data_IF_248421833096
#
_entry.id   IF_248421833096
#
_cell.length_a   1.000
_cell.length_b   1.000
_cell.length_c   1.000
_cell.angle_alpha   90.00
_cell.angle_beta   90.00
_cell.angle_gamma   90.00
#
_symmetry.space_group_name_H-M   'P 1'
#
loop_
_entity.id
_entity.type
_entity.pdbx_description
1 polymer ?
#
# COMPACT_ATOMS: atom_id res chain seq x y z
N UNK A 1 -4.02 2.60 -5.16
CA UNK A 1 -3.06 1.63 -5.53
C UNK A 1 -2.09 2.73 -6.34
N UNK A 2 -0.92 1.92 -6.98
CA UNK A 2 0.02 2.77 -7.17
C UNK A 2 0.92 1.54 -7.75
N UNK A 3 2.08 1.80 -8.78
CA UNK A 3 2.80 1.39 -9.52
C UNK A 3 2.24 0.31 -10.60
N UNK A 4 1.09 1.15 -11.51
CA UNK A 4 0.88 0.29 -11.97
C UNK A 4 0.88 0.97 -13.69
N UNK A 5 -0.10 2.41 -14.19
CA UNK A 5 0.14 3.35 -15.20
C UNK A 5 0.27 4.80 -14.79
N UNK A 6 0.24 5.33 -13.72
CA UNK A 6 0.61 6.25 -13.09
C UNK A 6 1.92 7.17 -13.07
N UNK A 7 2.02 7.85 -13.21
CA UNK A 7 3.25 9.17 -13.32
C UNK A 7 3.15 9.67 -11.72
N UNK A 8 4.61 9.99 -11.37
CA UNK A 8 4.75 10.88 -10.05
C UNK A 8 3.51 11.55 -9.65
N UNK A 9 3.17 12.77 -11.26
CA UNK A 9 2.25 14.42 -10.76
C UNK A 9 0.70 13.24 -10.36
N UNK A 10 0.63 12.35 -10.81
CA UNK A 10 -0.83 12.15 -10.64
C UNK A 10 -1.00 11.21 -9.01
N UNK A 11 0.28 10.77 -8.22
CA UNK A 11 0.42 10.57 -7.30
C UNK A 11 0.33 11.73 -6.17
N UNK A 12 0.96 12.94 -6.91
CA UNK A 12 0.81 13.78 -5.89
C UNK A 12 -0.64 14.46 -6.13
N UNK A 13 -0.92 14.53 -7.07
CA UNK A 13 -2.52 15.22 -7.12
C UNK A 13 -3.09 14.04 -6.41
N UNK A 14 -3.44 13.05 -6.32
CA UNK A 14 -4.41 12.22 -5.53
C UNK A 14 -4.18 12.31 -3.85
N UNK A 15 -2.70 12.70 -3.49
CA UNK A 15 -2.48 12.42 -2.16
C UNK A 15 -2.91 13.97 -1.63
N UNK A 16 -2.68 15.01 -2.28
CA UNK A 16 -2.92 16.48 -1.61
C UNK A 16 -4.83 16.61 -1.99
N UNK A 17 -5.37 15.66 -2.79
CA UNK A 17 -6.82 15.63 -2.70
C UNK A 17 -7.43 14.76 -1.74
N UNK A 18 -6.66 13.54 -1.13
CA UNK A 18 -7.20 13.27 0.09
C UNK A 18 -7.21 14.03 0.90
N UNK A 19 -6.19 14.60 1.02
CA UNK A 19 -5.84 15.73 2.27
C UNK A 19 -6.76 17.03 2.17
N UNK A 20 -7.02 17.40 1.04
CA UNK A 20 -8.16 18.30 1.04
C UNK A 20 -9.29 18.24 1.80
N UNK A 21 -9.79 16.97 0.93
CA UNK A 21 -11.03 16.08 1.36
C UNK A 21 -11.01 16.29 3.30
N UNK A 22 -10.18 15.82 3.59
CA UNK A 22 -9.66 14.92 4.83
C UNK A 22 -10.17 16.62 5.87
N UNK A 23 -9.56 17.60 5.26
CA UNK A 23 -9.59 18.59 6.13
C UNK A 23 -10.89 19.50 6.30
N UNK A 24 -11.79 19.06 5.00
CA UNK A 24 -12.82 19.57 4.94
C UNK A 24 -13.68 18.50 5.75
N UNK A 25 -13.81 16.95 5.63
CA UNK A 25 -14.93 16.21 6.03
C UNK A 25 -13.96 15.39 7.58
N UNK A 26 -13.20 15.36 7.67
CA UNK A 26 -13.04 14.45 8.81
C UNK A 26 -13.08 13.10 8.88
N UNK A 27 -13.52 12.64 8.00
CA UNK A 27 -14.10 11.12 7.99
C UNK A 27 -13.10 10.07 7.71
N UNK A 28 -11.55 10.19 7.39
CA UNK A 28 -10.84 8.84 6.80
C UNK A 28 -10.29 8.90 8.43
N UNK A 29 -9.99 7.50 8.82
CA UNK A 29 -9.21 7.12 10.06
C UNK A 29 -7.78 6.98 9.40
N UNK A 30 -7.49 6.33 8.07
CA UNK A 30 -6.54 5.82 7.65
C UNK A 30 -6.51 6.05 6.26
N UNK A 31 -4.73 6.20 5.63
CA UNK A 31 -4.53 6.02 4.76
C UNK A 31 -4.06 4.77 4.21
N UNK A 32 -4.47 3.73 2.66
CA UNK A 32 -3.74 2.67 2.67
C UNK A 32 -3.47 2.36 1.23
N UNK A 33 -1.76 2.86 1.13
CA UNK A 33 -1.24 2.47 0.00
C UNK A 33 -1.31 1.15 -0.53
N UNK A 34 -1.71 0.69 -1.75
CA UNK A 34 -1.91 -0.41 -2.24
C UNK A 34 -1.33 -0.90 -3.53
N UNK A 35 0.39 -1.27 -3.06
CA UNK A 35 1.15 -2.03 -4.48
C UNK A 35 0.33 -2.35 -5.73
N UNK A 36 0.32 -2.19 -6.82
CA UNK A 36 -0.45 -2.78 -7.57
C UNK A 36 0.06 -4.16 -8.23
N UNK A 37 -0.38 -5.34 -8.37
CA UNK A 37 -0.07 -6.69 -8.63
C UNK A 37 -0.77 -7.45 -9.91
N UNK A 38 0.26 -7.63 -10.60
CA UNK A 38 -0.21 -7.68 -11.87
C UNK A 38 -0.92 -9.11 -12.64
N UNK A 39 -0.34 -10.08 -12.07
CA UNK A 39 -0.46 -11.29 -12.83
C UNK A 39 -1.59 -11.73 -13.29
N UNK A 40 -2.50 -11.42 -12.65
CA UNK A 40 -3.76 -11.90 -13.07
C UNK A 40 -4.58 -10.39 -13.66
N UNK A 41 -3.83 -9.38 -13.44
CA UNK A 41 -4.14 -7.91 -13.84
C UNK A 41 -4.66 -7.75 -15.70
N UNK A 42 -6.12 -7.91 -15.77
CA UNK A 42 -6.24 -8.01 -17.49
C UNK A 42 -5.45 -6.41 -17.85
N UNK A 43 -5.36 -5.28 -17.32
CA UNK A 43 -4.51 -4.23 -18.18
C UNK A 43 -3.09 -4.33 -18.29
N UNK A 44 -2.46 -5.42 -17.39
CA UNK A 44 -1.23 -5.79 -17.22
C UNK A 44 -1.05 -6.99 -18.40
N UNK A 45 -1.62 -7.98 -18.48
CA UNK A 45 -1.96 -8.79 -19.79
C UNK A 45 -2.28 -8.57 -21.35
N UNK A 46 -2.55 -6.71 -21.22
CA UNK A 46 -3.05 -6.20 -22.36
C UNK A 46 -1.97 -5.37 -23.02
N UNK A 47 -0.63 -5.54 -22.21
CA UNK A 47 0.36 -4.54 -22.38
C UNK A 47 0.40 -2.99 -22.10
N UNK A 48 -0.61 -3.08 -20.65
CA UNK A 48 -0.91 -1.34 -20.90
C UNK A 48 -0.68 -0.86 -19.47
N UNK A 49 0.32 -1.65 -18.93
CA UNK A 49 0.36 -1.58 -17.21
C UNK A 49 2.16 -1.91 -17.17
N UNK A 50 2.64 -1.18 -15.75
CA UNK A 50 4.11 -2.08 -15.40
C UNK A 50 3.16 -3.26 -14.32
N UNK A 51 4.83 -3.90 -14.14
CA UNK A 51 4.24 -5.56 -13.19
C UNK A 51 3.96 -4.65 -11.67
N UNK A 52 4.09 -3.04 -11.32
CA UNK A 52 3.90 -3.04 -10.01
C UNK A 52 4.96 -1.85 -9.41
N UNK A 53 4.99 -1.66 -8.88
CA UNK A 53 6.27 -0.83 -7.95
C UNK A 53 7.38 -1.26 -7.65
N UNK A 54 8.41 -1.21 -7.78
CA UNK A 54 10.02 -1.43 -7.36
C UNK A 54 9.92 -1.02 -5.56
N UNK A 55 10.58 -2.08 -4.79
CA UNK A 55 10.86 -1.84 -3.76
C UNK A 55 10.99 -0.30 -2.78
N UNK A 56 11.95 -0.05 -3.74
CA UNK A 56 11.95 1.30 -3.46
C UNK A 56 10.60 2.91 -3.58
N UNK A 57 10.06 2.10 -4.94
CA UNK A 57 8.74 3.21 -4.72
C UNK A 57 7.63 2.57 -3.80
N UNK A 58 7.41 1.58 -3.62
CA UNK A 58 6.32 1.46 -2.51
C UNK A 58 7.20 2.12 -1.03
N UNK A 59 8.29 1.89 -0.84
CA UNK A 59 8.88 2.25 0.75
C UNK A 59 8.26 4.10 0.62
N UNK A 60 8.55 5.09 -0.50
CA UNK A 60 8.67 6.48 -0.81
C UNK A 60 7.30 6.61 -1.08
N UNK A 61 6.49 5.82 -1.29
CA UNK A 61 5.16 6.30 -1.56
C UNK A 61 4.51 6.37 0.17
N UNK A 62 5.31 5.47 1.25
CA UNK A 62 4.96 5.28 2.47
C UNK A 62 5.35 7.03 2.94
N UNK A 63 6.47 7.21 3.22
CA UNK A 63 6.99 8.41 3.67
C UNK A 63 6.50 9.73 2.99
N UNK A 64 6.65 9.51 1.71
CA UNK A 64 5.36 10.45 1.16
C UNK A 64 4.06 10.66 1.69
N UNK A 65 3.49 9.96 1.46
CA UNK A 65 2.36 9.97 2.17
C UNK A 65 2.36 10.26 3.88
N UNK A 66 3.15 10.09 4.52
CA UNK A 66 3.46 10.35 6.07
C UNK A 66 3.94 12.33 6.08
N UNK A 67 4.33 12.27 5.38
CA UNK A 67 4.70 14.09 4.97
C UNK A 67 3.61 14.65 4.67
N UNK A 68 2.90 14.36 3.58
CA UNK A 68 1.91 14.96 2.93
C UNK A 68 0.57 15.07 4.16
N UNK A 69 0.19 13.69 4.36
CA UNK A 69 -1.45 13.71 5.36
C UNK A 69 -1.13 13.89 6.70
N UNK A 70 -0.12 13.94 7.53
CA UNK A 70 0.49 14.89 8.64
C UNK A 70 0.04 16.09 9.03
N UNK A 71 -1.10 16.30 9.74
CA UNK A 71 -1.14 15.72 11.17
C UNK A 71 -2.72 15.30 10.83
N UNK A 72 -3.65 15.39 9.66
CA UNK A 72 -4.66 15.13 9.39
C UNK A 72 -4.91 14.01 9.21
N UNK A 73 -4.29 12.94 8.18
CA UNK A 73 -4.48 11.95 8.70
C UNK A 73 -3.37 10.81 9.56
N UNK A 74 -3.76 10.33 10.97
CA UNK A 74 -2.96 9.73 11.69
C UNK A 74 -2.44 8.36 10.99
N UNK A 75 -3.13 7.71 10.71
CA UNK A 75 -2.62 6.12 10.34
C UNK A 75 -2.35 5.95 8.83
N UNK A 76 -1.56 5.36 8.41
CA UNK A 76 -0.54 4.66 7.35
C UNK A 76 -0.51 3.61 7.50
N UNK A 77 -1.39 2.50 7.09
CA UNK A 77 -1.22 1.17 6.98
C UNK A 77 -0.50 0.78 5.74
N UNK A 78 0.40 -0.31 6.28
CA UNK A 78 1.36 -1.72 5.60
C UNK A 78 0.61 -2.59 5.00
N UNK A 79 0.52 -2.73 4.16
CA UNK A 79 0.31 -4.98 4.12
C UNK A 79 1.11 -5.67 3.67
N UNK A 80 1.38 -6.59 4.70
CA UNK A 80 2.64 -7.83 4.81
C UNK A 80 2.27 -8.63 3.35
N UNK A 81 1.01 -9.33 3.43
CA UNK A 81 0.67 -9.64 2.06
C UNK A 81 1.22 -8.99 0.72
N UNK A 82 1.63 -7.73 0.52
CA UNK A 82 1.98 -7.01 -0.77
C UNK A 82 3.56 -6.78 -0.24
N UNK A 83 3.92 -6.64 0.72
CA UNK A 83 5.40 -6.26 1.46
C UNK A 83 6.46 -7.40 1.82
N UNK A 84 5.95 -8.05 2.37
CA UNK A 84 6.56 -9.12 2.66
C UNK A 84 7.04 -8.59 4.26
N UNK A 85 7.74 -9.39 5.31
CA UNK A 85 7.75 -9.23 6.42
C UNK A 85 9.26 -7.76 6.57
N UNK A 86 10.31 -7.99 5.58
CA UNK A 86 11.71 -7.05 5.61
C UNK A 86 10.62 -5.63 5.18
N UNK A 87 9.59 -5.55 3.72
CA UNK A 87 9.01 -4.50 3.35
C UNK A 87 8.10 -4.01 4.18
N UNK A 88 7.56 -4.47 5.23
CA UNK A 88 6.68 -4.10 6.37
C UNK A 88 7.02 -3.46 7.44
N UNK A 89 8.51 -3.79 7.74
CA UNK A 89 9.71 -3.22 8.47
C UNK A 89 10.34 -1.84 8.18
N UNK A 90 10.81 -2.03 6.56
CA UNK A 90 11.24 -0.81 5.89
C UNK A 90 9.86 0.57 5.94
N UNK A 91 8.44 0.25 5.16
CA UNK A 91 7.30 1.35 5.88
C UNK A 91 6.96 1.37 6.96
N UNK A 92 7.39 0.82 8.12
CA UNK A 92 7.31 1.14 9.18
C UNK A 92 8.44 2.63 9.85
N UNK A 93 9.40 2.08 8.96
CA UNK A 93 10.87 2.84 9.51
C UNK A 93 10.13 4.00 8.45
N UNK A 94 9.35 3.75 7.66
CA UNK A 94 9.49 5.08 7.01
C UNK A 94 8.02 6.07 6.95
N UNK A 95 7.23 5.43 8.10
CA UNK A 95 6.24 6.67 8.79
C UNK A 95 5.00 5.69 8.48
N UNK A 96 5.00 4.47 8.05
CA UNK A 96 3.42 3.41 8.28
C UNK A 96 3.47 3.62 9.81
N UNK A 97 2.50 3.01 10.31
CA UNK A 97 2.19 3.30 11.83
C UNK A 97 1.36 1.90 12.06
N UNK A 98 0.23 1.08 10.93
CA UNK A 98 -0.72 0.69 11.26
C UNK A 98 -0.26 -0.70 10.27
N UNK A 99 0.00 -1.98 11.07
CA UNK A 99 0.19 -3.35 10.26
C UNK A 99 -1.02 -4.31 9.67
N UNK A 100 -1.34 -4.12 8.26
CA UNK A 100 -2.47 -4.48 7.89
C UNK A 100 -2.49 -5.85 8.60
N UNK A 101 -3.79 -6.55 9.09
CA UNK A 101 -4.08 -7.41 10.08
C UNK A 101 -3.65 -8.70 9.86
N UNK A 102 -4.53 -9.85 10.38
CA UNK A 102 -4.15 -11.31 9.79
C UNK A 102 -4.92 -11.32 8.73
N UNK A 103 -4.53 -12.51 7.61
CA UNK A 103 -5.04 -12.46 6.62
C UNK A 103 -5.12 -14.19 6.70
N UNK A 104 -6.20 -14.60 7.04
CA UNK A 104 -6.75 -16.05 6.92
C UNK A 104 -7.34 -16.23 5.47
N UNK A 105 -6.59 -17.42 4.89
CA UNK A 105 -6.95 -17.61 3.44
C UNK A 105 -7.58 -16.36 2.88
N UNK A 106 -6.16 -15.52 2.14
CA UNK A 106 -6.43 -14.27 1.75
C UNK A 106 -7.03 -14.74 0.03
N UNK A 107 -7.67 -15.08 -0.45
CA UNK A 107 -8.39 -15.24 -1.53
C UNK A 107 -8.10 -14.03 -3.18
N UNK A 108 -8.01 -13.23 -2.48
CA UNK A 108 -7.61 -12.04 -3.50
C UNK A 108 -6.69 -11.33 -3.92
N UNK A 109 -5.43 -12.03 -2.84
CA UNK A 109 -4.26 -11.92 -3.23
C UNK A 109 -4.03 -13.11 -4.50
N UNK A 110 -4.25 -14.55 -3.94
CA UNK A 110 -4.30 -15.69 -4.51
C UNK A 110 -4.60 -15.80 -6.12
N UNK A 111 -6.07 -15.02 -5.96
CA UNK A 111 -6.51 -14.94 -7.15
C UNK A 111 -5.87 -13.41 -8.64
N UNK A 112 -4.88 -12.63 -7.88
CA UNK A 112 -4.12 -11.92 -8.09
C UNK A 112 -2.51 -12.50 -8.10
N UNK A 113 -2.37 -13.67 -7.93
CA UNK A 113 -1.26 -14.67 -8.93
C UNK A 113 -0.20 -14.02 -7.78
N UNK A 114 -0.28 -14.02 -6.75
CA UNK A 114 1.13 -13.71 -5.69
C UNK A 114 1.34 -15.11 -4.68
N UNK A 115 2.45 -15.53 -4.88
CA UNK A 115 3.02 -16.59 -4.02
C UNK A 115 3.41 -16.49 -2.54
N UNK A 116 3.35 -15.09 -2.07
CA UNK A 116 3.22 -14.76 -0.83
C UNK A 116 2.30 -14.66 0.19
N UNK A 117 2.48 -15.74 1.39
CA UNK A 117 1.91 -14.99 2.90
C UNK A 117 0.12 -15.36 2.33
N UNK A 118 0.10 -16.76 2.57
CA UNK A 118 -1.27 -17.02 2.63
C UNK A 118 -2.11 -16.97 3.96
N UNK A 119 -1.23 -16.96 5.09
CA UNK A 119 -1.78 -16.78 6.14
C UNK A 119 -0.38 -16.23 7.41
N UNK A 120 -0.48 -15.23 8.21
CA UNK A 120 0.57 -14.78 9.11
C UNK A 120 -0.35 -14.90 10.38
N UNK A 121 0.46 -15.76 11.38
CA UNK A 121 -0.79 -15.93 12.71
C UNK A 121 -0.06 -14.68 13.58
N UNK A 122 -1.00 -14.14 14.47
CA UNK A 122 -0.89 -12.56 15.29
C UNK A 122 0.78 -13.13 16.47
N UNK A 123 1.25 -14.24 16.28
CA UNK A 123 2.61 -14.29 17.24
C UNK A 123 3.63 -14.47 16.45
N UNK A 124 3.62 -14.78 14.89
CA UNK A 124 4.21 -13.94 14.03
C UNK A 124 4.55 -13.19 13.38
N UNK A 125 3.64 -11.82 13.71
CA UNK A 125 3.81 -10.95 13.55
C UNK A 125 4.93 -9.78 14.59
N UNK A 126 4.24 -10.20 15.97
CA UNK A 126 4.76 -9.36 17.05
C UNK A 126 6.51 -10.02 17.22
N UNK A 127 6.84 -10.67 16.41
CA UNK A 127 8.73 -10.51 16.38
C UNK A 127 9.35 -10.29 15.47
#
# INVERSE_FOLDING_TARGET
MFGHVEETYHVARHLLRIRDLQQETRGFTEFVPLPFVHMEAPIYLKGKARKGPKYREAVLIHAVSRIVLNPLINNIQTSWGKMGPSGVKACLDAGANDLGGTLMNESITRAAGTNHGQEMLPETMEQ
#
